data_IF_244100038576
#
_entry.id   IF_244100038576
#
_cell.length_a   1.000
_cell.length_b   1.000
_cell.length_c   1.000
_cell.angle_alpha   90.00
_cell.angle_beta   90.00
_cell.angle_gamma   90.00
#
_symmetry.space_group_name_H-M   'P 1'
#
loop_
_entity.id
_entity.type
_entity.pdbx_description
1 polymer ?
#
# COMPACT_ATOMS: atom_id res chain seq x y z
N UNK A 1 -21.63 -8.86 -5.25
CA UNK A 1 -21.10 -7.58 -6.69
C UNK A 1 -19.54 -7.58 -6.58
N UNK A 2 -19.27 -7.63 -7.45
CA UNK A 2 -17.31 -7.03 -7.90
C UNK A 2 -16.98 -5.88 -7.24
N UNK A 3 -17.98 -4.89 -7.79
CA UNK A 3 -17.77 -3.58 -7.46
C UNK A 3 -17.27 -3.37 -5.63
N UNK A 4 -18.08 -4.06 -4.97
CA UNK A 4 -18.33 -4.02 -3.51
C UNK A 4 -17.20 -4.58 -2.64
N UNK A 5 -16.90 -5.92 -3.38
CA UNK A 5 -15.28 -6.78 -2.55
C UNK A 5 -13.97 -5.65 -3.32
N UNK A 6 -13.29 -5.28 -4.29
CA UNK A 6 -12.86 -4.44 -4.73
C UNK A 6 -12.88 -2.75 -3.53
N UNK A 7 -13.79 -2.45 -3.39
CA UNK A 7 -14.17 -1.41 -2.50
C UNK A 7 -13.49 -1.90 -0.88
N UNK A 8 -14.31 -3.31 -0.60
CA UNK A 8 -13.82 -3.73 0.59
C UNK A 8 -12.17 -4.03 0.64
N UNK A 9 -11.82 -4.68 -0.30
CA UNK A 9 -10.34 -5.12 -0.69
C UNK A 9 -8.95 -3.46 -0.23
N UNK A 10 -9.65 -2.47 -1.23
CA UNK A 10 -8.67 -1.30 -0.60
C UNK A 10 -9.01 -0.43 0.73
N UNK A 11 -9.81 -0.86 1.47
CA UNK A 11 -10.27 -0.85 2.38
C UNK A 11 -9.06 -1.37 4.02
N UNK A 12 -9.29 -2.61 3.22
CA UNK A 12 -8.30 -3.43 4.28
C UNK A 12 -6.84 -3.21 3.53
N UNK A 13 -6.45 -3.12 2.38
CA UNK A 13 -5.07 -2.47 2.51
C UNK A 13 -4.73 -1.40 3.31
N UNK A 14 -5.82 -0.23 3.26
CA UNK A 14 -5.56 0.83 3.82
C UNK A 14 -4.53 0.47 5.04
N UNK A 15 -5.73 -0.34 5.92
CA UNK A 15 -6.08 -0.70 7.59
C UNK A 15 -4.49 -1.48 7.46
N UNK A 16 -4.04 -2.36 6.32
CA UNK A 16 -2.65 -2.99 6.63
C UNK A 16 -1.49 -2.06 6.25
N UNK A 17 -1.56 -0.90 5.85
CA UNK A 17 -1.16 -0.15 5.33
C UNK A 17 -0.61 0.71 6.26
N UNK A 18 -1.20 1.43 7.02
CA UNK A 18 -1.53 1.68 8.58
C UNK A 18 -0.76 1.23 9.41
N UNK A 19 -1.06 -0.02 9.61
CA UNK A 19 -0.40 -1.06 10.73
C UNK A 19 1.07 -1.33 10.59
N UNK A 20 1.05 -1.27 9.26
CA UNK A 20 2.85 -1.80 8.84
C UNK A 20 3.86 -0.51 8.74
N UNK A 21 2.98 0.56 8.67
CA UNK A 21 3.46 2.01 8.84
C UNK A 21 3.85 2.21 10.35
N UNK A 22 3.02 2.03 11.29
CA UNK A 22 3.49 1.79 12.90
C UNK A 22 4.30 0.84 13.01
N UNK A 23 4.30 -0.24 12.54
CA UNK A 23 5.41 -1.33 13.03
C UNK A 23 6.30 -1.11 12.46
N UNK A 24 6.58 0.09 11.55
CA UNK A 24 8.05 0.80 11.21
C UNK A 24 8.27 1.59 12.11
N UNK A 25 7.54 2.04 12.93
CA UNK A 25 8.22 3.35 13.47
C UNK A 25 8.13 4.86 12.58
N UNK A 26 6.96 4.45 11.79
CA UNK A 26 6.45 6.10 10.63
C UNK A 26 5.18 6.69 11.27
N UNK A 27 5.53 8.21 11.35
CA UNK A 27 3.88 9.15 11.76
C UNK A 27 3.23 8.95 11.21
N UNK A 28 2.18 9.16 11.50
CA UNK A 28 1.06 8.61 10.27
C UNK A 28 0.61 10.28 9.02
N UNK A 29 1.78 11.39 9.98
CA UNK A 29 2.11 12.47 8.81
C UNK A 29 3.22 12.33 7.80
N UNK A 30 3.95 11.19 8.24
CA UNK A 30 4.82 10.61 7.13
C UNK A 30 4.58 10.46 5.75
N UNK A 31 4.91 11.41 5.00
CA UNK A 31 4.99 10.86 3.11
C UNK A 31 5.76 9.32 3.23
N UNK A 32 5.29 8.15 2.39
CA UNK A 32 5.74 7.05 2.32
C UNK A 32 5.47 6.88 0.86
N UNK A 33 6.68 5.67 0.38
CA UNK A 33 6.45 5.44 -1.05
C UNK A 33 5.39 3.92 -0.82
N UNK A 34 5.16 3.45 -1.63
CA UNK A 34 3.74 2.20 -1.54
C UNK A 34 4.04 1.28 -2.37
N UNK A 35 4.84 -0.29 -2.27
CA UNK A 35 4.28 -1.52 -3.01
C UNK A 35 3.39 -2.03 -2.36
N UNK A 36 2.56 -2.89 -3.66
CA UNK A 36 1.63 -3.96 -3.44
C UNK A 36 1.92 -5.03 -4.44
N UNK A 37 1.66 -5.73 -4.28
CA UNK A 37 2.01 -7.40 -5.30
C UNK A 37 1.11 -8.35 -4.68
N UNK A 38 0.38 -9.54 -5.42
CA UNK A 38 -0.33 -9.98 -4.40
C UNK A 38 -1.36 -10.90 -6.19
N UNK A 39 -2.60 -11.17 -5.30
CA UNK A 39 -3.25 -12.24 -6.50
C UNK A 39 -4.33 -10.68 -7.09
N UNK A 40 -4.82 -11.42 -8.75
CA UNK A 40 -5.49 -10.13 -9.10
C UNK A 40 -6.05 -9.57 -9.10
N UNK A 41 -7.03 -9.94 -8.10
CA UNK A 41 -8.50 -9.57 -6.84
C UNK A 41 -7.41 -8.05 -6.43
N UNK A 42 -6.14 -7.96 -5.76
CA UNK A 42 -5.84 -7.20 -4.84
C UNK A 42 -4.98 -6.12 -5.83
N UNK A 43 -4.45 -6.93 -7.13
CA UNK A 43 -3.72 -5.71 -7.85
C UNK A 43 -4.77 -4.48 -8.86
N UNK A 44 -6.07 -5.32 -9.24
CA UNK A 44 -7.14 -4.94 -9.44
C UNK A 44 -7.74 -3.69 -8.40
N UNK A 45 -7.92 -4.28 -7.44
CA UNK A 45 -8.24 -3.32 -6.28
C UNK A 45 -7.28 -2.10 -6.19
N UNK A 46 -5.71 -2.25 -6.07
CA UNK A 46 -4.98 -1.19 -6.22
C UNK A 46 -5.37 -0.07 -7.49
N UNK A 47 -5.27 -0.83 -8.16
CA UNK A 47 -5.81 0.31 -9.78
C UNK A 47 -6.78 0.97 -9.80
N UNK A 48 -7.63 0.40 -9.03
CA UNK A 48 -9.10 1.12 -9.48
C UNK A 48 -9.20 1.83 -7.94
N UNK A 49 -8.88 1.60 -7.23
CA UNK A 49 -8.56 2.36 -5.59
C UNK A 49 -7.52 3.31 -5.50
N UNK A 50 -6.66 3.48 -6.27
CA UNK A 50 -5.33 3.71 -6.07
C UNK A 50 -5.23 5.65 -5.20
N UNK A 51 -5.84 6.00 -5.65
CA UNK A 51 -6.22 7.56 -4.97
C UNK A 51 -7.06 7.59 -3.55
N UNK A 52 -7.97 6.19 -3.07
CA UNK A 52 -8.41 6.37 -2.29
C UNK A 52 -7.06 6.06 -1.24
N UNK A 53 -6.58 4.82 -1.84
CA UNK A 53 -5.04 3.96 -1.19
C UNK A 53 -4.31 5.15 -0.75
N UNK A 54 -3.47 6.32 -1.71
CA UNK A 54 -2.83 6.53 -1.15
C UNK A 54 -3.14 8.02 -0.52
N UNK A 55 -4.56 8.64 -0.91
CA UNK A 55 -4.92 9.54 -0.18
C UNK A 55 -4.93 9.56 1.66
N UNK A 56 -5.66 8.18 1.92
CA UNK A 56 -5.48 7.45 3.46
C UNK A 56 -4.71 7.09 4.01
N UNK A 57 -3.51 7.23 3.30
CA UNK A 57 -2.25 6.57 3.67
C UNK A 57 -1.09 7.92 3.41
N UNK A 58 -1.42 8.73 2.94
CA UNK A 58 -0.68 10.25 2.78
C UNK A 58 1.00 9.45 2.05
N UNK A 59 0.33 8.23 0.73
CA UNK A 59 1.42 7.86 0.16
C UNK A 59 1.31 8.76 -1.22
N UNK A 60 2.90 8.94 -1.86
CA UNK A 60 3.42 9.89 -2.90
C UNK A 60 3.54 8.72 -4.31
N UNK A 61 3.33 7.46 -3.97
CA UNK A 61 3.59 6.60 -5.26
C UNK A 61 2.63 5.18 -4.32
N UNK A 62 2.06 4.54 -5.53
CA UNK A 62 1.53 3.37 -5.23
C UNK A 62 2.05 2.48 -6.58
N UNK A 63 3.01 1.19 -6.46
CA UNK A 63 3.60 0.81 -7.38
C UNK A 63 3.15 -0.90 -6.90
N UNK A 64 2.48 -1.07 -8.02
CA UNK A 64 2.27 -2.41 -8.49
C UNK A 64 3.08 -3.34 -8.46
N UNK A 65 4.15 -3.50 -7.75
CA UNK A 65 5.11 -4.24 -7.94
C UNK A 65 5.42 -5.17 -6.49
N UNK A 66 6.35 -6.26 -6.34
CA UNK A 66 7.19 -7.02 -5.88
C UNK A 66 7.90 -6.10 -4.79
N UNK A 67 7.42 -6.34 -3.42
CA UNK A 67 8.69 -5.35 -2.27
C UNK A 67 10.09 -5.25 -2.50
N UNK A 68 10.50 -4.16 -2.99
CA UNK A 68 11.87 -4.25 -2.91
C UNK A 68 12.63 -4.45 -1.85
N UNK A 69 13.79 -5.54 -2.84
CA UNK A 69 14.64 -6.10 -1.32
C UNK A 69 16.15 -5.03 -0.86
N UNK A 70 15.62 -4.10 -0.34
CA UNK A 70 16.83 -2.97 -0.31
C UNK A 70 16.34 -2.39 1.48
N UNK A 71 17.57 -1.79 2.06
CA UNK A 71 17.68 -1.60 3.35
C UNK A 71 16.30 -0.30 3.74
N UNK A 72 15.52 -0.14 4.79
CA UNK A 72 14.75 0.88 4.91
C UNK A 72 13.35 0.71 3.87
N UNK A 73 13.01 -0.18 3.20
CA UNK A 73 11.78 -0.83 2.74
C UNK A 73 11.37 -1.93 4.08
N UNK A 74 9.92 -1.83 4.56
CA UNK A 74 9.52 -2.50 5.64
C UNK A 74 8.35 -3.34 4.86
N UNK A 75 8.47 -4.71 4.49
CA UNK A 75 7.68 -5.23 3.93
C UNK A 75 6.55 -6.38 4.49
N UNK A 76 5.35 -6.68 4.35
CA UNK A 76 4.40 -8.12 4.90
C UNK A 76 3.44 -8.22 3.94
N UNK A 77 3.75 -9.59 4.18
CA UNK A 77 2.37 -10.62 3.85
C UNK A 77 1.54 -10.58 4.31
N UNK A 78 0.35 -10.80 3.61
CA UNK A 78 -0.94 -10.65 4.22
C UNK A 78 -2.02 -11.77 3.06
N UNK A 79 -3.05 -12.06 3.90
CA UNK A 79 -4.72 -12.40 3.33
C UNK A 79 -5.72 -11.13 3.37
N UNK A 80 -6.08 -10.88 2.62
CA UNK A 80 -7.26 -9.91 2.81
C UNK A 80 -8.35 -10.50 1.61
N UNK A 81 -9.02 -10.95 2.50
CA UNK A 81 -10.79 -11.39 2.15
C UNK A 81 -9.96 -12.81 1.27
N UNK A 82 -9.42 -13.79 1.68
CA UNK A 82 -9.24 -14.76 0.81
C UNK A 82 -7.91 -14.55 -0.28
N UNK A 83 -7.78 -12.91 -0.40
CA UNK A 83 -6.71 -12.90 -1.60
C UNK A 83 -5.20 -12.66 -0.98
N UNK A 84 -3.87 -13.28 -1.31
CA UNK A 84 -2.93 -13.34 -0.89
C UNK A 84 -2.71 -11.45 -1.24
N UNK A 85 -1.36 -10.42 -0.72
CA UNK A 85 -0.74 -9.76 -0.44
C UNK A 85 0.30 -9.43 -0.27
N UNK A 86 1.03 -8.92 -1.11
CA UNK A 86 2.43 -8.82 -0.05
C UNK A 86 2.25 -7.14 -0.13
N UNK A 87 2.69 -6.44 0.62
CA UNK A 87 2.56 -5.01 0.99
C UNK A 87 3.57 -4.57 1.59
N UNK A 88 4.43 -3.72 0.58
CA UNK A 88 5.40 -2.78 1.52
C UNK A 88 5.70 -1.41 1.07
N UNK A 89 6.63 -0.51 2.19
CA UNK A 89 6.79 0.46 2.33
C UNK A 89 7.48 0.93 2.58
N UNK A 90 7.91 2.08 2.82
CA UNK A 90 9.03 3.08 3.05
C UNK A 90 9.18 4.91 2.74
N UNK A 91 8.97 5.58 4.33
CA UNK A 91 9.73 6.80 4.45
C UNK A 91 10.20 7.15 2.98
N UNK A 92 8.78 8.62 2.46
CA UNK A 92 9.66 9.33 1.11
C UNK A 92 10.56 10.10 1.35
N UNK A 93 11.59 10.63 0.83
CA UNK A 93 12.13 11.66 0.73
C UNK A 93 11.61 12.65 -0.22
N UNK A 94 12.13 13.65 0.24
CA UNK A 94 11.70 15.47 -0.19
C UNK A 94 11.33 15.44 -1.55
N UNK A 95 12.69 14.35 -2.27
CA UNK A 95 12.61 14.58 -4.16
C UNK A 95 11.50 13.78 -4.36
N UNK A 96 10.76 12.44 -3.79
CA UNK A 96 9.71 11.59 -4.19
C UNK A 96 8.83 12.06 -4.19
N UNK A 97 9.16 13.90 -3.16
CA UNK A 97 7.18 14.19 -3.48
C UNK A 97 6.90 14.84 -4.45
N UNK A 98 7.94 15.44 -5.51
CA UNK A 98 7.64 16.10 -6.99
C UNK A 98 7.51 15.90 -7.91
N UNK A 99 7.54 14.57 -8.21
CA UNK A 99 7.67 13.24 -9.35
C UNK A 99 6.14 12.59 -9.19
N UNK A 100 4.94 13.24 -8.82
CA UNK A 100 4.03 13.01 -8.72
C UNK A 100 2.69 13.78 -9.17
#
# INVERSE_FOLDING_TARGET
>A
DLPLRLEGLARELVNRIQRLRRDAGLEVSDRIRLWVDGDDDILTAADRHGDYITGETLAVALDPAAPPDRPGVHARSVELDGANAAIALERARGADAADG
#
